data_IF_302931577571
#
_entry.id   IF_302931577571
#
_cell.length_a   1.000
_cell.length_b   1.000
_cell.length_c   1.000
_cell.angle_alpha   90.00
_cell.angle_beta   90.00
_cell.angle_gamma   90.00
#
_symmetry.space_group_name_H-M   'P 1'
#
loop_
_entity.id
_entity.type
_entity.pdbx_description
1 polymer ?
#
# COMPACT_ATOMS: atom_id res chain seq x y z
N UNK A 1 26.04 9.53 3.52
CA UNK A 1 25.12 8.79 3.96
C UNK A 1 24.86 8.00 5.27
N UNK A 2 23.51 8.29 5.92
CA UNK A 2 23.81 8.04 7.64
C UNK A 2 23.62 6.69 7.86
N UNK A 3 24.25 6.55 9.20
CA UNK A 3 24.63 5.22 9.99
C UNK A 3 22.65 4.74 9.56
N UNK A 4 22.26 4.99 10.03
CA UNK A 4 20.82 3.89 10.06
C UNK A 4 20.61 3.43 9.00
N UNK A 5 20.55 3.95 7.72
CA UNK A 5 20.71 2.53 6.79
C UNK A 5 21.58 2.00 6.61
N UNK A 6 22.52 1.88 7.03
CA UNK A 6 23.95 0.62 7.13
C UNK A 6 23.50 0.03 7.96
N UNK A 7 22.63 0.54 9.48
CA UNK A 7 22.67 -0.63 10.07
C UNK A 7 21.09 -1.68 9.56
N UNK A 8 20.36 -0.81 9.12
CA UNK A 8 19.04 -1.40 9.13
C UNK A 8 19.17 -2.53 7.94
N UNK A 9 20.20 -2.27 7.20
CA UNK A 9 20.70 -3.59 6.11
C UNK A 9 21.20 -4.61 5.95
N UNK A 10 22.43 -4.26 7.07
CA UNK A 10 22.96 -5.68 8.49
C UNK A 10 21.87 -6.20 9.10
N UNK A 11 21.21 -5.74 9.61
CA UNK A 11 20.04 -6.40 9.82
C UNK A 11 19.53 -6.84 9.22
N UNK A 12 18.87 -7.05 8.41
CA UNK A 12 17.93 -7.51 7.07
C UNK A 12 19.27 -8.29 6.59
N UNK A 13 19.94 -8.42 6.53
CA UNK A 13 21.14 -9.77 5.62
C UNK A 13 21.32 -10.83 7.10
N UNK A 14 21.67 -10.22 8.27
CA UNK A 14 21.65 -11.42 9.00
C UNK A 14 20.48 -11.95 9.48
N UNK A 15 19.37 -11.09 9.25
CA UNK A 15 17.82 -11.82 9.31
C UNK A 15 17.99 -12.96 8.74
N UNK A 16 18.71 -12.71 7.13
CA UNK A 16 18.17 -13.43 6.17
C UNK A 16 16.70 -13.58 5.08
N UNK A 17 16.48 -11.77 5.63
CA UNK A 17 15.54 -10.89 5.06
C UNK A 17 15.15 -11.49 3.88
N UNK A 18 15.16 -11.93 2.77
CA UNK A 18 15.26 -11.61 1.20
C UNK A 18 13.82 -11.24 0.61
N UNK A 19 14.17 -9.97 -0.18
CA UNK A 19 13.10 -9.18 -0.52
C UNK A 19 13.25 -9.26 -2.85
N UNK A 20 13.93 -9.72 -2.63
CA UNK A 20 14.38 -9.74 -4.65
C UNK A 20 14.54 -11.59 -5.16
N UNK A 21 14.48 -12.12 -6.40
CA UNK A 21 14.91 -13.36 -6.41
C UNK A 21 16.75 -13.35 -6.56
N UNK A 22 17.04 -12.17 -6.60
CA UNK A 22 18.40 -12.00 -6.89
C UNK A 22 19.42 -12.21 -5.67
N UNK A 23 18.47 -12.98 -4.33
CA UNK A 23 18.88 -12.53 -3.52
C UNK A 23 19.49 -11.13 -2.31
N UNK A 24 18.67 -9.80 -3.40
CA UNK A 24 18.88 -8.50 -2.11
C UNK A 24 18.12 -8.55 -1.15
N UNK A 25 18.20 -8.19 -0.01
CA UNK A 25 17.93 -8.49 1.64
C UNK A 25 17.33 -7.20 2.01
N UNK A 26 16.77 -7.17 2.97
CA UNK A 26 15.61 -5.96 3.66
C UNK A 26 16.52 -4.79 3.62
N UNK A 27 15.81 -3.96 3.59
CA UNK A 27 16.68 -2.15 3.32
C UNK A 27 15.58 -1.21 4.21
N UNK A 28 16.04 -0.39 4.86
CA UNK A 28 15.02 0.63 5.23
C UNK A 28 14.05 1.33 4.14
N UNK A 29 14.42 0.67 2.91
CA UNK A 29 13.46 1.63 2.04
C UNK A 29 12.57 0.99 1.54
N UNK A 30 12.94 -1.03 1.81
CA UNK A 30 11.88 -1.80 1.64
C UNK A 30 10.98 -2.18 2.70
N UNK A 31 10.84 -0.98 4.17
CA UNK A 31 10.15 -1.07 4.68
C UNK A 31 9.28 0.21 4.85
N UNK A 32 9.55 0.66 4.08
CA UNK A 32 9.02 1.46 3.62
C UNK A 32 7.89 1.61 2.71
N UNK A 33 8.41 0.59 1.78
CA UNK A 33 7.40 0.13 0.44
C UNK A 33 6.52 -0.62 1.24
N UNK A 34 6.84 -1.33 2.46
CA UNK A 34 5.95 -2.89 2.49
C UNK A 34 4.87 -1.75 3.56
N UNK A 35 5.36 -1.09 4.41
CA UNK A 35 4.27 -0.01 4.90
C UNK A 35 3.52 0.53 4.34
N UNK A 36 3.87 1.58 3.21
CA UNK A 36 2.58 1.87 2.10
C UNK A 36 1.78 0.96 1.34
N UNK A 37 2.26 0.11 0.93
CA UNK A 37 1.48 -1.13 0.54
C UNK A 37 0.55 -1.63 1.66
N UNK A 38 0.79 -1.92 2.67
CA UNK A 38 0.00 -2.90 3.64
C UNK A 38 -1.39 -1.58 4.26
N UNK A 39 -0.57 -0.36 4.67
CA UNK A 39 -1.90 0.80 4.50
C UNK A 39 -2.67 0.90 3.65
N UNK A 40 -2.29 0.75 2.06
CA UNK A 40 -3.01 0.58 0.72
C UNK A 40 -3.86 -0.24 1.04
N UNK A 41 -3.41 -1.45 0.96
CA UNK A 41 -4.11 -3.26 1.23
C UNK A 41 -5.14 -2.80 2.56
N UNK A 42 -4.61 -1.97 3.60
CA UNK A 42 -6.23 -1.45 4.71
C UNK A 42 -6.98 -0.69 4.42
N UNK A 43 -7.02 -0.17 2.68
CA UNK A 43 -7.85 0.84 2.49
C UNK A 43 -8.22 2.07 2.87
N UNK A 44 -6.72 2.31 2.92
CA UNK A 44 -6.49 3.92 3.89
C UNK A 44 -6.45 4.81 2.58
N UNK A 45 -7.23 6.29 2.64
CA UNK A 45 -7.34 7.05 1.65
C UNK A 45 -5.86 7.57 1.05
N UNK A 46 -6.01 7.33 -0.30
CA UNK A 46 -4.71 7.98 -0.89
C UNK A 46 -3.86 9.02 -0.75
N UNK A 47 -4.71 9.83 -0.46
CA UNK A 47 -4.09 11.38 0.16
C UNK A 47 -3.20 11.33 1.32
N UNK A 48 -4.55 10.64 2.40
CA UNK A 48 -4.02 10.26 3.73
C UNK A 48 -2.44 9.66 3.97
N UNK A 49 -2.49 8.31 2.94
CA UNK A 49 -1.64 8.00 2.74
C UNK A 49 0.04 8.39 1.94
N UNK A 50 -0.25 9.36 1.05
CA UNK A 50 0.69 10.52 0.75
C UNK A 50 1.03 11.45 1.73
N UNK A 51 0.23 11.63 2.44
CA UNK A 51 0.69 12.28 3.66
C UNK A 51 1.52 11.57 5.00
N UNK A 52 1.53 10.28 5.17
CA UNK A 52 1.94 9.79 6.03
C UNK A 52 3.40 9.11 5.20
N UNK A 53 3.45 9.06 4.24
CA UNK A 53 4.50 8.68 3.53
C UNK A 53 5.52 10.24 3.08
N UNK A 54 4.93 11.48 3.21
CA UNK A 54 5.52 12.68 3.03
C UNK A 54 6.25 12.60 1.59
N UNK A 55 5.36 11.68 0.21
CA UNK A 55 5.49 12.27 -0.63
C UNK A 55 5.19 13.39 -1.62
N UNK A 56 5.95 14.00 -2.26
CA UNK A 56 5.93 15.62 -2.12
C UNK A 56 5.00 15.40 -3.78
N UNK A 57 5.04 14.32 -4.91
CA UNK A 57 4.18 14.25 -5.81
C UNK A 57 3.32 13.34 -5.33
N UNK A 58 2.25 12.82 -5.90
CA UNK A 58 0.84 12.01 -6.17
C UNK A 58 1.27 10.77 -6.75
N UNK A 59 1.97 11.02 -8.52
CA UNK A 59 2.26 10.34 -8.95
C UNK A 59 3.17 9.32 -8.71
N UNK A 60 4.23 9.36 -7.45
CA UNK A 60 4.50 8.34 -6.65
C UNK A 60 3.28 7.12 -5.82
N UNK A 61 2.54 8.23 -4.97
CA UNK A 61 1.63 7.35 -4.41
C UNK A 61 0.81 6.41 -5.93
N UNK A 62 0.09 7.00 -6.58
CA UNK A 62 -0.92 6.58 -7.41
C UNK A 62 -0.26 5.67 -7.90
N UNK A 63 0.63 5.06 -8.78
CA UNK A 63 1.50 4.15 -9.33
C UNK A 63 1.94 3.08 -9.06
N UNK A 64 2.09 3.01 -7.67
CA UNK A 64 2.30 1.90 -7.12
C UNK A 64 1.40 1.35 -5.74
N UNK A 65 0.28 2.52 -5.61
CA UNK A 65 -1.10 1.70 -4.61
C UNK A 65 -2.08 1.63 -4.98
N UNK A 66 -2.36 2.20 -6.35
CA UNK A 66 -4.13 2.28 -6.76
C UNK A 66 -4.19 1.23 -8.06
N UNK A 67 -3.19 0.10 -8.08
CA UNK A 67 -3.27 -0.73 -9.35
C UNK A 67 -4.50 -1.25 -8.20
N UNK A 68 -5.42 -2.30 -8.96
CA UNK A 68 -6.19 -3.18 -8.86
C UNK A 68 -7.26 -3.36 -7.90
N UNK A 69 -7.62 -1.94 -7.40
CA UNK A 69 -8.70 -1.40 -6.42
C UNK A 69 -9.96 -1.29 -6.65
N UNK A 70 -10.15 -1.78 -8.46
CA UNK A 70 -11.60 -0.81 -8.88
C UNK A 70 -12.77 -1.86 -8.56
N UNK A 71 -12.39 -2.86 -8.01
CA UNK A 71 -13.91 -3.76 -7.17
C UNK A 71 -13.69 -3.16 -5.79
N UNK A 72 -12.61 -2.90 -5.49
CA UNK A 72 -12.77 -2.60 -3.51
C UNK A 72 -13.64 -1.07 -3.61
N UNK A 73 -13.59 -0.22 -4.51
CA UNK A 73 -13.81 1.24 -5.46
C UNK A 73 -15.07 1.04 -5.20
N UNK A 74 -15.86 0.27 -6.34
CA UNK A 74 -17.01 -0.16 -6.29
C UNK A 74 -17.39 -0.08 -5.61
N UNK A 75 -17.45 -1.06 -4.33
CA UNK A 75 -17.88 -1.77 -3.43
C UNK A 75 -18.07 -1.00 -2.12
N UNK A 76 -17.26 0.33 -1.77
CA UNK A 76 -17.16 1.41 -0.90
C UNK A 76 -18.06 2.62 -1.81
N UNK A 77 -17.95 2.77 -3.05
CA UNK A 77 -18.98 3.79 -3.89
C UNK A 77 -20.63 3.26 -3.18
N UNK A 78 -21.19 2.20 -3.25
CA UNK A 78 -22.21 1.30 -3.53
C UNK A 78 -22.49 1.49 -1.70
N UNK A 79 -21.92 1.24 -0.82
CA UNK A 79 -22.03 1.76 0.41
C UNK A 79 -22.11 3.23 0.35
N UNK A 80 -21.32 4.36 0.28
CA UNK A 80 -21.47 5.40 0.11
C UNK A 80 -22.76 6.07 -0.36
N UNK A 81 -23.31 5.68 -1.43
CA UNK A 81 -24.60 5.86 -2.45
C UNK A 81 -25.72 5.41 -1.44
N UNK A 82 -25.88 4.31 -0.86
CA UNK A 82 -26.83 3.71 -0.76
C UNK A 82 -27.57 2.89 -1.78
N UNK A 83 -26.87 2.06 -2.67
CA UNK A 83 -27.52 1.46 -3.80
C UNK A 83 -27.61 -0.10 -3.26
N UNK A 84 -27.19 -0.29 -2.28
CA UNK A 84 -27.17 -1.66 -1.62
C UNK A 84 -28.64 -1.94 -1.57
N UNK A 85 -29.38 -1.44 -2.11
CA UNK A 85 -31.11 -1.78 -1.55
C UNK A 85 -32.01 -2.00 -2.60
N UNK A 86 -31.14 -1.92 -3.83
CA UNK A 86 -32.23 -1.64 -5.21
C UNK A 86 -32.04 -3.10 -6.13
N UNK A 87 -31.07 -4.20 -5.48
CA UNK A 87 -30.88 -5.18 -6.94
C UNK A 87 -31.24 -6.47 -5.88
N UNK A 88 -31.67 -6.75 -5.05
CA UNK A 88 -32.18 -7.62 -4.19
C UNK A 88 -33.70 -7.41 -4.41
N UNK A 89 -34.37 -7.05 -4.30
CA UNK A 89 -35.87 -6.96 -4.73
C UNK A 89 -36.72 -7.16 -6.01
N UNK A 90 -35.83 -7.24 -7.01
CA UNK A 90 -36.11 -7.47 -8.39
C UNK A 90 -36.40 -8.91 -8.78
N UNK A 91 -36.12 -10.06 -8.00
CA UNK A 91 -36.33 -11.25 -8.11
C UNK A 91 -37.08 -12.09 -6.88
N UNK A 92 -38.71 -11.80 -7.20
CA UNK A 92 -39.42 -12.70 -6.62
C UNK A 92 -41.19 -12.10 -7.27
#
# INVERSE_FOLDING_TARGET
>A
EGQAKRVVSDIGKRAGVVVSGSGKTASAHDLRRSFGQRMADAGVPVRLLQAMMRHRSFTTTEQYYLRDKVQQQADQLALYLGTVGQSAEAVN
#
